data_IF_637697428523
#
_entry.id   IF_637697428523
#
_cell.length_a   1.000
_cell.length_b   1.000
_cell.length_c   1.000
_cell.angle_alpha   90.00
_cell.angle_beta   90.00
_cell.angle_gamma   90.00
#
_symmetry.space_group_name_H-M   'P 1'
#
loop_
_entity.id
_entity.type
_entity.pdbx_description
1 polymer ?
#
# COMPACT_ATOMS: atom_id res chain seq x y z
N UNK A 1 12.33 -10.07 -23.66
CA UNK A 1 10.92 -10.65 -23.30
C UNK A 1 10.62 -10.35 -21.98
N UNK A 2 8.85 -10.28 -22.30
CA UNK A 2 8.18 -9.48 -20.88
C UNK A 2 7.56 -10.63 -19.81
N UNK A 3 7.85 -10.24 -18.79
CA UNK A 3 7.58 -11.18 -17.58
C UNK A 3 6.29 -11.54 -17.25
N UNK A 4 5.84 -11.01 -17.80
CA UNK A 4 4.00 -11.13 -17.28
C UNK A 4 3.42 -10.22 -18.61
N UNK A 5 2.02 -10.66 -18.87
CA UNK A 5 0.76 -10.25 -19.44
C UNK A 5 -0.56 -10.67 -18.85
N UNK A 6 -0.83 -9.61 -19.72
CA UNK A 6 -3.04 -10.77 -18.83
C UNK A 6 -3.79 -11.05 -19.96
N UNK A 7 -3.88 -12.28 -19.57
CA UNK A 7 -4.72 -12.62 -21.17
C UNK A 7 -6.33 -13.01 -20.93
N UNK A 8 -6.49 -12.30 -21.62
CA UNK A 8 -8.30 -11.98 -21.52
C UNK A 8 -9.19 -13.00 -21.89
N UNK A 9 -9.56 -13.96 -21.68
CA UNK A 9 -10.97 -14.53 -22.57
C UNK A 9 -11.54 -14.04 -24.05
N UNK A 10 -11.72 -13.19 -23.80
CA UNK A 10 -12.30 -12.27 -24.94
C UNK A 10 -11.39 -12.42 -26.33
N UNK A 11 -9.99 -12.84 -25.90
CA UNK A 11 -9.22 -12.58 -27.24
C UNK A 11 -9.40 -14.04 -27.82
N UNK A 12 -10.07 -15.33 -27.69
CA UNK A 12 -10.50 -16.65 -27.94
C UNK A 12 -11.95 -16.75 -28.03
N UNK A 13 -12.77 -16.00 -27.07
CA UNK A 13 -14.15 -16.34 -27.15
C UNK A 13 -14.86 -16.66 -28.20
N UNK A 14 -14.32 -15.86 -29.47
CA UNK A 14 -15.56 -16.15 -30.69
C UNK A 14 -14.86 -16.92 -31.52
N UNK A 15 -13.11 -17.95 -31.12
CA UNK A 15 -12.93 -18.80 -32.12
C UNK A 15 -13.65 -20.05 -31.79
N UNK A 16 -13.79 -21.25 -32.92
CA UNK A 16 -14.37 -22.44 -32.46
C UNK A 16 -13.44 -23.32 -31.50
N UNK A 17 -13.97 -23.89 -30.63
CA UNK A 17 -13.24 -24.56 -29.76
C UNK A 17 -11.33 -25.47 -30.14
N UNK A 18 -11.87 -25.87 -31.34
CA UNK A 18 -10.72 -26.81 -31.81
C UNK A 18 -9.60 -25.63 -32.12
N UNK A 19 -10.27 -24.32 -32.32
CA UNK A 19 -8.46 -23.49 -32.75
C UNK A 19 -8.68 -22.62 -31.40
N UNK A 20 -9.22 -22.50 -30.48
CA UNK A 20 -9.00 -21.93 -28.67
C UNK A 20 -7.49 -22.46 -28.08
N UNK A 21 -7.28 -23.22 -28.27
CA UNK A 21 -6.10 -23.74 -28.26
C UNK A 21 -4.50 -23.78 -28.33
N UNK A 22 -4.68 -23.80 -29.55
CA UNK A 22 -3.88 -23.33 -30.49
C UNK A 22 -3.42 -21.24 -30.95
N UNK A 23 -4.62 -20.85 -30.70
CA UNK A 23 -4.49 -19.47 -30.57
C UNK A 23 -4.29 -18.75 -29.06
N UNK A 24 -4.41 -19.77 -28.20
CA UNK A 24 -4.06 -19.15 -26.81
C UNK A 24 -2.49 -19.57 -26.71
N UNK A 25 -1.50 -20.33 -27.46
CA UNK A 25 -0.16 -20.56 -27.39
C UNK A 25 0.43 -19.90 -28.54
N UNK A 26 -0.08 -19.04 -28.92
CA UNK A 26 0.10 -18.16 -30.26
C UNK A 26 0.41 -16.55 -29.50
N UNK A 27 -0.88 -16.74 -28.97
CA UNK A 27 -1.09 -14.88 -28.16
C UNK A 27 -0.05 -15.32 -26.74
N UNK A 28 -0.06 -16.24 -25.78
CA UNK A 28 1.03 -16.76 -25.00
C UNK A 28 2.70 -16.10 -25.78
N UNK A 29 2.75 -16.65 -26.78
CA UNK A 29 4.23 -17.11 -27.60
C UNK A 29 4.71 -15.04 -27.82
N UNK A 30 3.70 -14.81 -28.36
CA UNK A 30 3.81 -13.83 -28.67
C UNK A 30 3.61 -12.24 -27.88
N UNK A 31 3.21 -12.65 -27.24
CA UNK A 31 2.95 -11.56 -25.51
C UNK A 31 4.16 -11.87 -24.64
N UNK A 32 4.81 -13.03 -24.72
CA UNK A 32 5.99 -13.30 -23.98
C UNK A 32 7.46 -12.93 -24.89
N UNK A 33 7.09 -13.63 -25.71
CA UNK A 33 8.52 -13.47 -26.71
C UNK A 33 8.53 -12.95 -27.81
N UNK A 34 7.33 -11.89 -28.08
CA UNK A 34 7.37 -11.65 -29.47
C UNK A 34 7.09 -12.30 -30.58
N UNK A 35 7.05 -14.10 -30.63
CA UNK A 35 7.22 -14.81 -31.29
C UNK A 35 5.75 -14.88 -32.36
N UNK A 36 6.02 -14.60 -33.65
CA UNK A 36 4.86 -14.89 -34.47
C UNK A 36 4.49 -16.20 -34.82
N UNK A 37 3.33 -16.75 -35.05
CA UNK A 37 3.14 -17.44 -35.56
C UNK A 37 3.18 -18.35 -36.80
N UNK A 38 3.65 -19.59 -37.31
CA UNK A 38 4.38 -20.21 -38.25
C UNK A 38 2.84 -20.39 -39.31
N UNK A 39 1.80 -19.23 -39.78
CA UNK A 39 0.48 -19.41 -40.01
C UNK A 39 1.05 -18.86 -41.53
N UNK A 40 0.19 -19.03 -42.60
CA UNK A 40 0.55 -18.85 -43.62
C UNK A 40 0.08 -17.20 -44.05
N UNK A 41 0.67 -16.06 -44.61
CA UNK A 41 0.09 -14.70 -44.65
C UNK A 41 -1.47 -14.96 -45.69
N UNK A 42 -2.25 -14.47 -44.70
CA UNK A 42 -3.08 -14.47 -46.29
C UNK A 42 -4.58 -15.29 -45.99
N UNK A 43 -4.40 -16.05 -45.05
CA UNK A 43 -5.37 -17.09 -44.35
C UNK A 43 -5.90 -15.92 -43.44
N UNK A 44 -7.10 -16.96 -43.17
CA UNK A 44 -8.12 -16.21 -42.19
C UNK A 44 -7.44 -16.45 -40.55
N UNK A 45 -6.90 -17.64 -40.78
CA UNK A 45 -6.26 -18.18 -39.59
C UNK A 45 -5.20 -16.14 -39.14
N UNK A 46 -4.57 -16.19 -39.90
CA UNK A 46 -3.40 -15.41 -40.21
C UNK A 46 -4.08 -13.70 -39.75
N UNK A 47 -5.27 -13.67 -40.23
CA UNK A 47 -6.21 -12.50 -39.95
C UNK A 47 -6.76 -12.46 -38.67
N UNK A 48 -7.15 -13.77 -38.20
CA UNK A 48 -7.39 -13.80 -36.79
C UNK A 48 -6.38 -13.46 -35.88
N UNK A 49 -5.30 -13.80 -36.29
CA UNK A 49 -3.98 -13.67 -35.40
C UNK A 49 -3.54 -12.41 -35.18
N UNK A 50 -3.60 -11.58 -36.34
CA UNK A 50 -3.29 -10.30 -36.46
C UNK A 50 -3.65 -9.46 -35.46
N UNK A 51 -5.57 -9.49 -35.56
CA UNK A 51 -6.19 -8.81 -34.96
C UNK A 51 -5.78 -9.16 -33.59
N UNK A 52 -5.89 -10.41 -32.88
CA UNK A 52 -5.53 -10.48 -31.79
C UNK A 52 -4.04 -9.58 -31.24
N UNK A 53 -2.97 -10.01 -32.10
CA UNK A 53 -1.83 -9.24 -32.16
C UNK A 53 -1.92 -7.54 -31.89
N UNK A 54 -2.50 -7.14 -32.51
CA UNK A 54 -2.66 -5.46 -32.84
C UNK A 54 -4.08 -5.33 -31.22
N UNK A 55 -4.50 -6.16 -30.97
CA UNK A 55 -4.80 -5.77 -29.04
C UNK A 55 -3.95 -5.90 -27.59
N UNK A 56 -3.07 -7.12 -28.27
CA UNK A 56 -1.95 -7.21 -27.33
C UNK A 56 -0.88 -5.91 -27.42
N UNK A 57 -0.77 -5.58 -28.22
CA UNK A 57 0.47 -4.11 -28.79
C UNK A 57 -0.52 -2.55 -27.69
N UNK A 58 -1.66 -3.02 -28.14
CA UNK A 58 -2.35 -1.90 -27.34
C UNK A 58 -2.28 -1.58 -26.04
N UNK A 59 -2.08 -3.40 -25.71
CA UNK A 59 -2.83 -3.10 -24.10
C UNK A 59 -0.68 -2.79 -23.36
N UNK A 60 -0.05 -3.62 -24.06
CA UNK A 60 1.27 -3.64 -24.01
C UNK A 60 1.49 -1.60 -24.14
N UNK A 61 1.07 -1.03 -24.68
CA UNK A 61 1.45 0.49 -24.74
C UNK A 61 0.75 1.07 -23.68
N UNK A 62 -0.43 0.94 -23.45
CA UNK A 62 -1.74 1.43 -22.13
C UNK A 62 -0.65 1.01 -20.79
N UNK A 63 -0.23 0.20 -20.68
CA UNK A 63 0.57 -0.04 -19.44
C UNK A 63 1.95 0.36 -18.97
N UNK A 64 2.56 0.22 -20.35
CA UNK A 64 3.95 1.17 -20.19
C UNK A 64 3.43 2.87 -20.13
N UNK A 65 2.60 2.94 -20.59
CA UNK A 65 2.14 4.74 -20.40
C UNK A 65 1.39 4.51 -18.77
N UNK A 66 0.90 3.95 -18.58
CA UNK A 66 0.40 3.87 -16.96
C UNK A 66 1.53 3.89 -15.74
N UNK A 67 2.49 2.70 -15.95
CA UNK A 67 3.73 2.52 -15.66
C UNK A 67 4.59 4.48 -15.68
N UNK A 68 4.74 4.33 -16.89
CA UNK A 68 5.82 5.61 -16.84
C UNK A 68 5.04 7.03 -16.08
N UNK A 69 3.60 6.77 -15.94
CA UNK A 69 2.85 8.35 -15.14
C UNK A 69 2.51 7.90 -13.40
N UNK A 70 3.02 6.40 -13.39
CA UNK A 70 2.92 5.97 -11.83
C UNK A 70 4.27 6.60 -11.44
N UNK A 71 5.27 6.09 -12.40
CA UNK A 71 6.86 6.36 -11.96
C UNK A 71 6.98 8.03 -11.84
N UNK A 72 6.48 9.10 -12.75
CA UNK A 72 6.60 10.37 -12.82
C UNK A 72 5.98 10.91 -11.42
N UNK A 73 4.95 10.29 -10.73
CA UNK A 73 3.87 10.58 -9.78
C UNK A 73 4.52 10.45 -8.22
N UNK A 74 5.78 9.43 -8.71
CA UNK A 74 6.11 8.82 -7.62
C UNK A 74 7.41 9.58 -7.28
N UNK A 75 8.27 10.06 -8.12
CA UNK A 75 8.98 11.34 -7.95
C UNK A 75 8.34 12.50 -7.80
N UNK A 76 7.14 12.97 -8.40
CA UNK A 76 6.63 14.26 -7.59
C UNK A 76 6.67 13.86 -5.92
N UNK A 77 5.81 13.20 -5.20
CA UNK A 77 5.36 12.87 -4.40
C UNK A 77 6.78 12.01 -3.57
N UNK A 78 7.51 12.52 -3.06
CA UNK A 78 8.38 11.69 -2.16
C UNK A 78 7.44 10.74 -1.00
N UNK A 79 6.73 9.71 -1.30
CA UNK A 79 5.96 9.16 -1.00
C UNK A 79 6.67 8.47 0.06
N UNK A 80 6.20 8.24 1.53
CA UNK A 80 6.56 7.62 2.61
C UNK A 80 6.52 6.12 2.47
N UNK A 81 7.31 5.60 1.31
CA UNK A 81 7.89 4.57 1.54
C UNK A 81 8.60 3.91 2.57
N UNK A 82 8.23 3.12 3.28
CA UNK A 82 9.37 2.61 4.28
C UNK A 82 10.33 1.85 3.61
N UNK A 83 11.54 2.66 3.37
CA UNK A 83 12.58 2.02 3.23
C UNK A 83 13.10 1.64 4.26
N UNK A 84 13.08 -0.03 4.40
CA UNK A 84 13.81 -0.81 5.37
C UNK A 84 15.05 -0.56 5.19
N UNK A 85 15.91 0.19 5.93
CA UNK A 85 17.35 0.33 6.41
C UNK A 85 17.79 -1.04 6.97
N UNK A 86 18.74 -1.37 5.84
CA UNK A 86 19.51 -1.93 6.75
C UNK A 86 20.60 -1.83 7.56
N UNK A 87 20.71 -2.58 9.06
CA UNK A 87 21.09 -2.18 10.00
C UNK A 87 22.86 -1.55 10.40
N UNK A 88 23.27 -0.26 10.18
CA UNK A 88 24.44 0.39 10.24
C UNK A 88 24.21 0.24 11.92
N UNK A 89 26.06 -0.47 12.58
CA UNK A 89 26.12 -1.29 13.55
C UNK A 89 26.74 0.24 14.59
N UNK A 90 26.59 0.24 15.31
CA UNK A 90 26.95 0.88 17.26
C UNK A 90 28.05 1.95 16.74
N UNK A 91 29.00 2.18 17.43
CA UNK A 91 28.94 3.23 19.26
C UNK A 91 29.42 4.61 19.01
N UNK A 92 29.89 4.76 20.14
CA UNK A 92 29.06 5.81 20.69
C UNK A 92 29.82 7.65 21.42
N UNK A 93 29.04 7.91 22.45
CA UNK A 93 29.71 9.09 23.18
C UNK A 93 28.90 10.84 22.55
N UNK A 94 29.04 12.00 23.10
CA UNK A 94 28.83 11.96 24.33
C UNK A 94 27.80 13.34 24.46
N UNK A 95 26.96 13.65 25.67
CA UNK A 95 26.43 15.02 25.96
C UNK A 95 27.40 15.34 26.80
N UNK A 96 27.21 16.88 26.70
CA UNK A 96 26.98 17.74 27.93
C UNK A 96 25.97 19.19 27.72
N UNK A 97 24.77 19.14 28.46
CA UNK A 97 24.80 20.20 29.09
C UNK A 97 25.62 21.22 29.31
N UNK A 98 24.60 22.65 28.85
CA UNK A 98 25.33 23.75 30.05
C UNK A 98 24.24 25.02 29.97
N UNK A 99 23.32 25.57 30.86
CA UNK A 99 22.93 26.65 30.84
C UNK A 99 23.62 28.13 30.71
N UNK A 100 22.98 28.98 30.53
CA UNK A 100 23.31 30.55 31.26
C UNK A 100 22.32 31.36 30.53
N UNK A 101 21.40 32.68 31.58
CA UNK A 101 20.25 33.40 31.58
C UNK A 101 20.72 34.75 30.28
N UNK A 102 19.67 34.97 30.00
CA UNK A 102 19.31 35.87 29.72
C UNK A 102 19.89 37.59 29.58
N UNK A 103 19.01 38.81 29.66
CA UNK A 103 18.52 39.34 28.67
C UNK A 103 19.01 40.38 27.90
N UNK A 104 17.58 40.56 26.51
CA UNK A 104 16.88 42.08 26.16
C UNK A 104 16.03 42.10 25.06
N UNK A 105 15.44 42.69 25.25
CA UNK A 105 14.35 43.57 23.90
C UNK A 105 14.05 42.53 22.76
N UNK A 106 12.23 43.11 23.13
CA UNK A 106 11.01 42.79 22.29
C UNK A 106 11.48 43.43 20.89
N UNK A 107 11.18 42.68 19.68
CA UNK A 107 9.67 42.69 19.47
C UNK A 107 8.72 42.00 18.60
N UNK A 108 7.80 41.81 18.86
CA UNK A 108 6.63 41.11 18.09
C UNK A 108 6.93 39.87 17.72
N UNK A 109 7.03 39.03 18.72
CA UNK A 109 7.07 37.32 18.17
C UNK A 109 5.41 36.75 18.05
N UNK A 110 5.26 36.04 16.88
CA UNK A 110 3.88 35.33 16.08
C UNK A 110 4.34 34.15 17.34
N UNK A 111 3.37 33.36 17.86
CA UNK A 111 3.04 32.43 19.22
C UNK A 111 4.08 31.43 18.59
N UNK A 112 5.03 31.58 19.28
CA UNK A 112 6.36 30.41 19.62
C UNK A 112 5.51 29.46 19.81
N UNK A 113 5.18 28.31 18.40
CA UNK A 113 4.73 26.57 18.19
C UNK A 113 5.22 25.78 19.52
N UNK A 114 4.03 26.01 20.60
CA UNK A 114 4.19 24.87 21.73
C UNK A 114 5.05 23.85 21.36
N UNK A 115 6.57 23.40 22.07
CA UNK A 115 6.60 22.44 21.95
C UNK A 115 5.78 21.70 22.07
N UNK A 116 6.16 20.08 21.92
CA UNK A 116 5.19 18.98 21.72
C UNK A 116 5.29 18.63 23.20
N UNK A 117 4.46 18.96 24.35
CA UNK A 117 4.62 18.33 25.23
C UNK A 117 4.09 16.78 25.34
N UNK A 118 4.52 15.52 25.54
CA UNK A 118 4.09 14.35 25.92
C UNK A 118 3.16 14.10 26.61
N UNK A 119 1.95 13.80 26.52
CA UNK A 119 1.11 13.39 27.06
C UNK A 119 1.48 12.36 27.98
N UNK A 120 0.66 12.17 29.32
CA UNK A 120 0.77 10.97 30.04
C UNK A 120 -0.52 9.97 29.36
N UNK A 121 -0.66 8.76 30.32
CA UNK A 121 -1.72 7.82 29.36
C UNK A 121 -3.21 8.29 30.71
N UNK A 122 -3.03 9.16 31.44
CA UNK A 122 -4.31 9.67 32.25
C UNK A 122 -4.58 10.96 31.44
N UNK A 123 -4.05 11.76 30.74
CA UNK A 123 -3.87 13.06 30.39
C UNK A 123 -5.43 12.55 28.78
N UNK A 124 -4.49 11.46 28.66
CA UNK A 124 -5.35 10.56 27.22
C UNK A 124 -6.68 10.05 27.65
N UNK A 125 -6.75 9.36 28.71
CA UNK A 125 -7.44 8.72 29.22
C UNK A 125 -8.90 9.99 29.77
N UNK A 126 -8.57 10.95 30.26
CA UNK A 126 -9.35 12.29 30.64
C UNK A 126 -10.00 12.49 29.50
N UNK A 127 -9.23 12.93 28.16
CA UNK A 127 -9.61 13.24 26.92
C UNK A 127 -10.35 12.36 26.38
N UNK A 128 -10.54 11.05 26.47
CA UNK A 128 -10.96 9.91 25.74
C UNK A 128 -12.71 9.91 26.73
N UNK A 129 -12.35 9.85 28.23
CA UNK A 129 -13.56 9.69 28.58
C UNK A 129 -14.75 11.14 28.77
N UNK A 130 -14.53 12.26 28.86
CA UNK A 130 -14.78 13.40 28.61
C UNK A 130 -15.64 13.84 27.10
N UNK A 131 -15.07 12.55 25.83
CA UNK A 131 -15.34 12.70 24.57
C UNK A 131 -16.45 11.48 24.34
N UNK A 132 -16.63 10.56 25.36
CA UNK A 132 -17.28 9.66 25.44
C UNK A 132 -16.76 8.66 24.14
N UNK A 133 -15.26 8.57 24.02
CA UNK A 133 -14.79 7.57 23.43
C UNK A 133 -14.61 6.44 23.65
N UNK A 134 -14.20 4.82 22.27
CA UNK A 134 -13.90 3.97 22.98
C UNK A 134 -12.47 3.32 23.16
N UNK A 135 -11.85 4.96 22.81
CA UNK A 135 -10.30 4.47 22.48
C UNK A 135 -9.66 4.19 23.71
N UNK A 136 -8.60 2.84 23.91
CA UNK A 136 -8.14 2.21 24.83
C UNK A 136 -6.83 3.52 24.78
N UNK A 137 -6.55 4.06 25.99
CA UNK A 137 -5.59 5.11 25.81
C UNK A 137 -3.74 4.24 26.50
N UNK A 138 -4.17 3.40 26.69
CA UNK A 138 -3.04 2.65 26.96
C UNK A 138 -1.94 2.24 25.70
N UNK A 139 -3.15 1.62 24.88
CA UNK A 139 -2.81 0.72 23.55
C UNK A 139 -2.23 2.40 22.44
N UNK A 140 -3.02 3.44 22.87
CA UNK A 140 -2.60 4.30 22.22
C UNK A 140 -1.26 5.35 22.53
N UNK A 141 -0.72 5.12 23.63
CA UNK A 141 0.35 5.63 24.60
C UNK A 141 1.42 5.23 23.37
N UNK A 142 1.53 3.21 23.55
CA UNK A 142 2.46 2.46 23.28
C UNK A 142 2.57 2.38 21.95
N UNK A 143 1.75 2.68 21.40
CA UNK A 143 1.79 2.53 19.79
C UNK A 143 2.28 3.97 19.50
N UNK A 144 2.47 5.04 20.03
CA UNK A 144 3.25 6.37 19.71
C UNK A 144 4.32 6.45 20.54
N UNK A 145 4.54 6.03 21.94
CA UNK A 145 6.00 5.70 22.96
C UNK A 145 7.04 4.92 21.53
N UNK A 146 6.54 3.76 21.12
CA UNK A 146 7.11 3.08 20.00
C UNK A 146 8.05 3.81 18.84
N UNK A 147 7.04 5.04 18.33
CA UNK A 147 7.14 5.73 16.97
C UNK A 147 8.18 6.55 17.58
N UNK A 148 8.58 7.19 18.77
CA UNK A 148 8.90 8.00 19.15
C UNK A 148 8.12 9.72 19.04
N UNK A 149 6.98 9.38 19.05
CA UNK A 149 6.03 10.30 18.62
C UNK A 149 5.75 11.13 17.24
N UNK A 150 6.18 10.41 16.09
CA UNK A 150 5.99 10.83 14.92
C UNK A 150 4.98 10.14 14.18
N UNK A 151 4.28 10.83 13.15
CA UNK A 151 3.51 10.64 12.18
C UNK A 151 3.48 10.75 10.68
N UNK A 152 4.20 9.37 10.60
CA UNK A 152 4.79 9.22 9.33
C UNK A 152 6.20 9.77 9.33
N UNK A 153 7.09 10.40 8.26
CA UNK A 153 7.98 11.64 9.02
C UNK A 153 7.94 12.24 9.85
N UNK A 154 6.85 13.00 9.87
CA UNK A 154 7.01 14.06 10.97
C UNK A 154 6.77 14.08 12.42
N UNK A 155 6.87 14.75 13.25
CA UNK A 155 7.11 14.71 14.47
C UNK A 155 5.57 15.16 14.84
N UNK A 156 4.80 14.60 15.78
CA UNK A 156 3.67 14.93 16.12
C UNK A 156 3.73 16.13 16.63
N UNK A 157 2.32 17.28 16.54
CA UNK A 157 2.36 18.23 16.57
C UNK A 157 0.90 18.64 17.85
N UNK A 158 -0.04 17.67 17.66
CA UNK A 158 -1.40 17.40 18.47
C UNK A 158 -1.55 16.44 18.94
N UNK A 159 -1.74 15.81 19.95
CA UNK A 159 -1.90 14.19 20.40
C UNK A 159 -3.31 14.08 19.70
N UNK A 160 -4.03 14.94 20.62
CA UNK A 160 -5.67 14.95 20.50
C UNK A 160 -6.40 15.08 19.03
N UNK A 161 -5.28 15.71 18.05
CA UNK A 161 -5.89 15.32 16.88
C UNK A 161 -5.88 14.18 16.01
N UNK A 162 -4.61 13.45 16.69
CA UNK A 162 -4.36 11.93 16.46
C UNK A 162 -5.21 11.27 17.14
N UNK A 163 -5.37 11.44 18.46
CA UNK A 163 -7.05 10.30 18.89
C UNK A 163 -7.95 10.79 18.08
N UNK A 164 -8.44 11.49 17.89
CA UNK A 164 -9.89 12.00 16.55
C UNK A 164 -9.90 11.06 15.18
N UNK A 165 -8.41 11.21 14.68
CA UNK A 165 -8.45 10.12 13.65
C UNK A 165 -8.10 8.81 14.06
N UNK A 166 -7.35 8.12 14.99
CA UNK A 166 -7.30 7.05 15.78
C UNK A 166 -9.39 5.97 15.62
N UNK A 167 -9.59 7.25 16.56
CA UNK A 167 -11.03 6.47 16.73
C UNK A 167 -11.96 6.16 15.29
N UNK A 168 -11.72 7.48 14.20
CA UNK A 168 -12.38 7.19 12.92
C UNK A 168 -11.80 5.40 12.40
N UNK A 169 -10.54 5.98 12.70
CA UNK A 169 -10.11 4.32 11.73
C UNK A 169 -10.62 3.04 12.83
N UNK A 170 -10.48 3.14 13.83
CA UNK A 170 -11.27 1.79 14.76
C UNK A 170 -12.49 1.63 14.10
N UNK A 171 -13.85 2.08 13.99
CA UNK A 171 -14.51 2.44 13.44
C UNK A 171 -15.08 2.15 12.51
N UNK A 172 -14.02 2.36 11.27
CA UNK A 172 -13.86 1.69 10.24
C UNK A 172 -13.23 0.22 9.53
N UNK A 173 -12.29 0.35 10.51
CA UNK A 173 -11.57 -1.30 10.48
C UNK A 173 -12.23 -2.44 11.09
N UNK A 174 -12.86 -2.55 11.90
CA UNK A 174 -13.82 -2.76 12.30
C UNK A 174 -15.08 -3.40 11.41
N UNK A 175 -15.84 -2.66 10.40
CA UNK A 175 -16.55 -2.71 10.00
C UNK A 175 -15.70 -3.69 8.56
N UNK A 176 -14.83 -3.36 8.01
CA UNK A 176 -13.78 -3.96 7.45
C UNK A 176 -13.22 -5.41 7.46
N UNK A 177 -13.17 -5.48 8.64
CA UNK A 177 -12.61 -7.33 8.95
C UNK A 177 -14.13 -8.04 9.63
N UNK A 178 -15.29 -7.37 9.49
CA UNK A 178 -16.26 -8.24 9.63
C UNK A 178 -16.85 -8.56 7.83
N UNK A 179 -16.73 -7.57 6.93
CA UNK A 179 -16.77 -7.68 5.35
C UNK A 179 -15.86 -8.46 4.76
N UNK A 180 -14.41 -8.50 5.31
CA UNK A 180 -13.34 -9.25 5.02
C UNK A 180 -13.35 -10.51 5.06
N UNK A 181 -13.93 -11.40 6.34
CA UNK A 181 -14.64 -12.05 7.26
C UNK A 181 -15.73 -12.74 6.29
N UNK A 182 -16.24 -12.33 5.92
CA UNK A 182 -17.65 -11.97 5.36
C UNK A 182 -17.26 -12.73 3.58
N UNK A 183 -16.29 -12.36 3.32
CA UNK A 183 -15.74 -12.18 1.61
C UNK A 183 -14.95 -13.45 1.48
N UNK A 184 -14.07 -13.70 2.25
CA UNK A 184 -13.52 -14.81 2.33
C UNK A 184 -13.11 -16.92 2.55
N UNK A 185 -14.45 -16.58 3.55
CA UNK A 185 -14.91 -17.54 4.12
C UNK A 185 -13.52 -17.84 5.69
N UNK A 186 -14.54 -18.30 6.50
CA UNK A 186 -13.19 -18.83 7.24
C UNK A 186 -12.55 -20.00 7.01
N UNK A 187 -11.45 -19.90 5.87
CA UNK A 187 -10.58 -20.50 5.89
C UNK A 187 -9.86 -21.21 6.55
N UNK A 188 -10.00 -20.45 8.46
CA UNK A 188 -9.18 -21.27 9.47
C UNK A 188 -9.85 -22.08 10.07
N UNK A 189 -10.89 -22.53 9.65
CA UNK A 189 -11.52 -23.81 10.18
C UNK A 189 -12.15 -25.05 9.36
N UNK A 190 -10.62 -25.26 9.02
CA UNK A 190 -10.55 -26.62 8.31
C UNK A 190 -11.56 -27.90 9.50
N UNK A 191 -12.96 -29.12 9.49
CA UNK A 191 -13.21 -29.77 9.77
C UNK A 191 -12.43 -30.43 10.34
N UNK A 192 -12.29 -31.36 11.19
CA UNK A 192 -11.44 -32.79 11.96
C UNK A 192 -11.46 -33.80 11.11
N UNK A 193 -12.88 -33.71 10.31
CA UNK A 193 -12.63 -35.32 9.12
C UNK A 193 -11.59 -34.86 7.85
N UNK A 194 -11.16 -33.81 7.52
CA UNK A 194 -9.98 -33.14 6.55
C UNK A 194 -8.92 -33.70 7.29
N UNK A 195 -8.83 -33.39 7.86
CA UNK A 195 -7.77 -33.56 9.10
C UNK A 195 -7.12 -35.04 9.09
N UNK A 196 -8.36 -35.82 9.93
CA UNK A 196 -8.01 -37.46 9.87
C UNK A 196 -7.65 -38.24 8.79
N UNK A 197 -7.85 -37.77 7.45
CA UNK A 197 -7.39 -38.38 6.24
C UNK A 197 -6.61 -38.60 5.30
N UNK A 198 -5.74 -37.90 5.80
CA UNK A 198 -3.99 -37.74 5.88
C UNK A 198 -3.52 -38.79 6.72
#
# INVERSE_FOLDING_TARGET
>A
MRESFVFHSEYIADLPREHKAVFAIYTINYALCGEKPSIEEGTLEYSLWVKIARRIDQEAEKYEAIKAKRAAAGKKHKGNQHTQEEPKQEEPEEKPQAEKDEPTEKPAEKPKAKNFEKPTVEEIQAYCTERKNSVDARAFFDFYESKGWKIGTAKMKDWRASVRNWERRQKSEGVKQKAAGALWGNESDIPEEIINMI
#
